data_IF_364064851676
#
_entry.id   IF_364064851676
#
_cell.length_a   1.000
_cell.length_b   1.000
_cell.length_c   1.000
_cell.angle_alpha   90.00
_cell.angle_beta   90.00
_cell.angle_gamma   90.00
#
_symmetry.space_group_name_H-M   'P 1'
#
loop_
_entity.id
_entity.type
_entity.pdbx_description
1 polymer ?
#
# COMPACT_ATOMS: atom_id res chain seq x y z
N UNK A 1 -4.17 20.47 5.52
CA UNK A 1 -3.63 21.05 4.50
C UNK A 1 -2.22 20.23 3.81
N UNK A 2 -2.37 19.37 3.10
CA UNK A 2 -1.38 18.60 2.22
C UNK A 2 0.16 19.02 2.88
N UNK A 3 0.30 20.51 3.64
CA UNK A 3 1.19 20.76 4.35
C UNK A 3 1.34 20.38 6.16
N UNK A 4 0.03 20.24 6.17
CA UNK A 4 0.07 19.78 7.73
C UNK A 4 0.18 18.44 7.98
N UNK A 5 0.34 17.35 6.84
CA UNK A 5 0.17 16.04 7.10
C UNK A 5 0.99 15.00 6.10
N UNK A 6 1.87 15.93 5.26
CA UNK A 6 2.83 15.27 4.47
C UNK A 6 4.57 15.63 5.03
N UNK A 7 4.61 17.18 5.42
CA UNK A 7 6.14 17.74 5.30
C UNK A 7 6.80 17.20 6.24
N UNK A 8 6.43 17.80 7.16
CA UNK A 8 7.74 17.51 8.47
C UNK A 8 8.29 16.12 9.06
N UNK A 9 8.94 16.24 9.87
CA UNK A 9 9.25 14.99 11.03
C UNK A 9 8.64 13.93 11.62
N UNK A 10 7.51 14.70 11.88
CA UNK A 10 6.44 13.86 12.48
C UNK A 10 5.16 13.57 11.46
N UNK A 11 5.19 13.92 10.47
CA UNK A 11 3.92 13.63 9.29
C UNK A 11 3.71 12.22 8.63
N UNK A 12 2.92 11.94 8.01
CA UNK A 12 2.64 10.83 7.40
C UNK A 12 3.94 9.84 7.07
N UNK A 13 5.34 10.58 6.54
CA UNK A 13 6.65 9.94 6.36
C UNK A 13 7.02 8.98 7.26
N UNK A 14 6.83 9.65 8.48
CA UNK A 14 7.02 8.61 10.43
C UNK A 14 7.02 7.22 10.56
N UNK A 15 5.62 7.26 9.77
CA UNK A 15 4.94 6.07 10.08
C UNK A 15 5.94 4.71 9.48
N UNK A 16 6.24 5.34 8.74
CA UNK A 16 7.28 4.14 7.33
C UNK A 16 8.59 3.68 8.65
N UNK A 17 9.25 5.21 8.23
CA UNK A 17 10.80 5.19 9.37
C UNK A 17 10.15 4.27 10.85
N UNK A 18 8.91 4.62 11.77
CA UNK A 18 8.77 3.59 12.70
C UNK A 18 8.56 2.25 12.29
N UNK A 19 7.92 1.69 11.43
CA UNK A 19 7.66 0.57 11.09
C UNK A 19 8.83 -0.46 10.79
N UNK A 20 9.93 0.44 9.85
CA UNK A 20 11.21 0.01 9.51
C UNK A 20 11.92 -0.40 10.82
N UNK A 21 12.27 0.67 12.21
CA UNK A 21 12.90 0.70 13.26
C UNK A 21 12.14 -0.52 13.98
N UNK A 22 10.37 -0.39 14.13
CA UNK A 22 10.16 -1.75 15.10
C UNK A 22 10.40 -3.34 14.57
N UNK A 23 10.43 -3.20 13.27
CA UNK A 23 10.88 -4.66 12.74
C UNK A 23 12.20 -4.86 13.12
N UNK A 24 12.89 -4.31 12.69
CA UNK A 24 14.92 -3.68 12.83
C UNK A 24 14.68 -4.46 14.14
N UNK A 25 14.20 -4.20 15.43
CA UNK A 25 14.22 -4.34 16.85
C UNK A 25 13.31 -5.65 17.16
N UNK A 26 13.08 -6.46 16.50
CA UNK A 26 12.26 -7.66 16.00
C UNK A 26 11.13 -7.84 16.76
N UNK A 27 10.11 -6.61 16.15
CA UNK A 27 8.78 -5.94 16.70
C UNK A 27 7.55 -6.29 15.31
N UNK A 28 7.46 -7.33 15.51
CA UNK A 28 6.67 -7.55 13.79
C UNK A 28 5.39 -6.79 13.55
N UNK A 29 5.81 -6.44 12.28
CA UNK A 29 4.99 -5.06 11.86
C UNK A 29 3.55 -6.00 10.74
N UNK A 30 2.72 -6.27 11.00
CA UNK A 30 1.55 -6.62 10.31
C UNK A 30 0.49 -5.79 9.62
N UNK A 31 0.33 -6.07 8.44
CA UNK A 31 -0.99 -5.57 7.45
C UNK A 31 -1.64 -5.74 7.17
N UNK A 32 -3.42 -5.61 7.24
CA UNK A 32 -4.66 -6.44 6.59
C UNK A 32 -4.98 -4.96 5.68
N UNK A 33 -5.01 -5.29 4.77
CA UNK A 33 -5.36 -4.56 3.51
C UNK A 33 -6.85 -4.59 2.99
N UNK A 34 -7.92 -4.08 3.75
CA UNK A 34 -9.33 -4.13 3.43
C UNK A 34 -10.54 -2.81 2.80
N UNK A 35 -9.22 -2.32 2.24
CA UNK A 35 -9.82 -1.17 0.81
C UNK A 35 -8.82 -0.59 -0.17
N UNK A 36 -8.88 0.63 -0.25
CA UNK A 36 -7.84 1.17 -0.99
C UNK A 36 -6.75 1.42 -0.02
N UNK A 37 -5.91 1.55 -0.94
CA UNK A 37 -4.66 1.90 -0.22
C UNK A 37 -3.48 2.84 -1.17
N UNK A 38 -3.74 3.73 -1.03
CA UNK A 38 -3.09 4.42 -2.69
C UNK A 38 -1.32 5.65 -1.73
N UNK A 39 -0.86 5.69 -3.24
CA UNK A 39 0.00 6.80 -2.96
C UNK A 39 1.05 6.38 -1.81
N UNK A 40 1.37 7.57 -0.64
CA UNK A 40 2.31 7.10 -0.07
C UNK A 40 1.53 6.02 0.95
N UNK A 41 0.44 5.62 1.47
CA UNK A 41 -0.20 4.81 1.89
C UNK A 41 0.26 3.06 2.03
N UNK A 42 0.76 2.80 1.01
CA UNK A 42 0.89 1.46 0.06
C UNK A 42 2.30 1.21 0.67
N UNK A 43 2.90 2.02 1.48
CA UNK A 43 4.01 1.42 1.94
C UNK A 43 3.54 0.81 3.17
N UNK A 44 2.49 1.30 4.19
CA UNK A 44 1.52 0.36 5.32
C UNK A 44 1.98 -1.35 4.93
N UNK A 45 1.58 -1.64 3.49
CA UNK A 45 1.61 -3.35 3.15
C UNK A 45 2.81 -3.70 3.21
N UNK A 46 3.36 -2.86 2.11
CA UNK A 46 4.72 -2.94 1.46
C UNK A 46 5.95 -3.56 1.94
N UNK A 47 5.88 -2.29 3.80
CA UNK A 47 6.84 -2.37 4.74
C UNK A 47 6.58 -3.80 5.72
N UNK A 48 5.88 -3.95 5.50
CA UNK A 48 4.97 -5.12 6.93
C UNK A 48 5.77 -6.80 6.92
N UNK A 49 6.43 -6.71 7.61
CA UNK A 49 6.86 -8.02 7.68
C UNK A 49 6.14 -9.36 7.12
N UNK A 50 4.52 -8.87 7.50
CA UNK A 50 3.56 -9.76 6.86
C UNK A 50 2.31 -9.28 6.40
N UNK A 51 1.69 -9.49 5.31
CA UNK A 51 0.79 -8.71 4.89
C UNK A 51 -0.58 -9.86 4.26
N UNK A 52 -1.64 -9.07 4.54
CA UNK A 52 -3.12 -9.58 3.96
C UNK A 52 -3.97 -8.72 3.26
N UNK A 53 -4.68 -9.09 2.11
CA UNK A 53 -5.80 -8.48 0.92
C UNK A 53 -6.74 -9.42 1.12
N UNK A 54 -7.87 -8.72 1.34
CA UNK A 54 -8.79 -9.06 0.89
C UNK A 54 -9.72 -8.74 -0.21
N UNK A 55 -9.81 -10.01 -1.08
CA UNK A 55 -10.18 -9.82 -2.73
C UNK A 55 -11.10 -9.15 -2.86
N UNK A 56 -11.44 -8.72 -4.24
CA UNK A 56 -12.32 -7.18 -4.46
C UNK A 56 -12.69 -6.68 -3.90
N UNK A 57 -11.90 -5.72 -2.33
CA UNK A 57 -11.85 -4.60 -2.05
C UNK A 57 -10.61 -4.19 -1.72
N UNK A 58 -9.81 -4.89 -1.18
CA UNK A 58 -8.32 -4.21 -0.80
C UNK A 58 -7.75 -4.11 -2.38
N UNK A 59 -7.12 -2.71 -2.50
CA UNK A 59 -5.99 -2.54 -3.34
C UNK A 59 -4.89 -1.50 -2.63
N UNK A 60 -3.54 -1.69 -3.82
CA UNK A 60 -2.59 -1.12 -3.47
C UNK A 60 -1.97 -0.74 -4.50
N UNK A 61 -1.66 0.32 -4.95
CA UNK A 61 -0.94 1.35 -5.66
C UNK A 61 0.13 2.30 -5.22
N UNK A 62 0.84 2.88 -5.51
CA UNK A 62 1.69 4.17 -5.29
C UNK A 62 1.05 5.39 -6.67
N UNK A 63 0.17 5.06 -7.59
CA UNK A 63 -0.63 6.04 -8.53
C UNK A 63 -1.32 5.05 -8.72
N UNK A 64 -2.88 5.96 -8.35
CA UNK A 64 -3.98 5.05 -8.75
C UNK A 64 -4.59 5.45 -9.98
N UNK A 65 -5.29 4.86 -10.74
CA UNK A 65 -6.10 4.46 -11.53
C UNK A 65 -6.57 5.90 -12.12
N UNK A 66 -6.90 7.11 -11.61
CA UNK A 66 -6.87 8.75 -12.14
C UNK A 66 -5.17 9.04 -12.31
N UNK A 67 -4.69 8.97 -11.81
CA UNK A 67 -3.19 9.37 -11.90
C UNK A 67 -2.50 8.47 -13.29
N UNK A 68 -2.72 6.97 -13.43
CA UNK A 68 -2.12 6.84 -14.78
C UNK A 68 -3.13 7.20 -15.89
N UNK A 69 -4.27 7.08 -15.89
CA UNK A 69 -4.65 8.14 -16.40
C UNK A 69 -4.15 9.52 -17.31
N UNK A 70 -4.44 10.42 -15.98
CA UNK A 70 -3.29 11.46 -16.13
C UNK A 70 -2.19 11.54 -17.13
N UNK A 71 -1.23 10.77 -16.54
CA UNK A 71 -0.22 10.42 -16.93
C UNK A 71 0.41 9.73 -18.65
N UNK A 72 -0.34 9.10 -18.73
CA UNK A 72 -0.02 7.95 -19.93
C UNK A 72 -1.43 7.70 -21.05
N UNK A 73 -2.52 8.29 -20.51
CA UNK A 73 -3.92 8.44 -21.07
C UNK A 73 -4.23 6.59 -20.91
N UNK A 74 -3.64 5.88 -20.46
CA UNK A 74 -4.20 4.54 -20.04
C UNK A 74 -5.57 4.72 -19.25
N UNK A 75 -6.11 3.63 -19.07
CA UNK A 75 -7.41 3.66 -18.54
C UNK A 75 -7.51 2.03 -17.96
N UNK A 76 -7.57 2.12 -16.74
CA UNK A 76 -7.42 0.91 -16.53
C UNK A 76 -7.90 0.58 -14.70
N UNK A 77 -8.81 -0.59 -13.90
CA UNK A 77 -9.60 -0.63 -13.05
C UNK A 77 -8.67 -0.76 -11.84
N UNK A 78 -9.21 -0.53 -10.36
CA UNK A 78 -8.29 -0.57 -9.53
C UNK A 78 -7.83 -1.85 -8.70
N UNK A 79 -9.20 -3.04 -9.66
CA UNK A 79 -8.53 -4.34 -9.36
C UNK A 79 -7.65 -4.46 -10.22
N UNK A 80 -7.45 -4.39 -11.14
CA UNK A 80 -6.25 -5.08 -12.78
C UNK A 80 -4.98 -3.78 -12.02
N UNK A 81 -4.99 -2.70 -11.93
CA UNK A 81 -3.95 -2.28 -11.51
C UNK A 81 -3.50 -2.66 -10.13
N UNK A 82 -3.78 -3.04 -9.26
CA UNK A 82 -3.44 -3.45 -8.04
C UNK A 82 -4.24 -3.92 -6.77
N UNK A 83 -5.12 -4.85 -7.17
CA UNK A 83 -5.71 -5.52 -6.42
C UNK A 83 -5.32 -7.05 -6.04
N UNK A 84 -6.01 -7.43 -4.93
CA UNK A 84 -5.60 -9.17 -4.94
C UNK A 84 -4.91 -10.04 -5.12
N UNK A 85 -5.36 -10.21 -6.72
CA UNK A 85 -4.98 -11.08 -7.48
C UNK A 85 -3.99 -10.60 -7.89
N UNK A 86 -3.18 -8.87 -8.44
CA UNK A 86 -2.30 -8.86 -8.54
C UNK A 86 -0.86 -8.89 -7.75
N UNK A 87 -1.53 -8.69 -6.21
CA UNK A 87 -0.50 -8.50 -5.55
C UNK A 87 0.01 -10.21 -4.65
N UNK A 88 -1.08 -10.77 -4.85
CA UNK A 88 -0.04 -12.04 -4.05
C UNK A 88 0.02 -12.99 -5.43
N UNK A 89 -0.36 -12.72 -6.36
CA UNK A 89 0.12 -13.93 -7.25
C UNK A 89 1.05 -13.43 -8.59
N UNK A 90 1.22 -11.92 -8.82
CA UNK A 90 2.35 -11.36 -9.83
C UNK A 90 3.62 -10.91 -8.74
N UNK A 91 3.38 -9.68 -8.07
CA UNK A 91 4.06 -8.96 -7.50
C UNK A 91 4.58 -9.22 -6.26
N UNK A 92 4.10 -10.13 -5.73
CA UNK A 92 4.71 -10.00 -4.01
C UNK A 92 4.48 -9.62 -2.98
N UNK A 93 3.93 -7.93 -3.11
CA UNK A 93 3.59 -6.85 -2.44
C UNK A 93 2.70 -7.07 -1.23
N UNK A 94 2.24 -8.85 -1.78
CA UNK A 94 1.08 -9.24 -0.73
C UNK A 94 1.27 -10.83 -0.05
N UNK A 95 1.48 -11.19 1.16
CA UNK A 95 2.04 -12.41 1.29
C UNK A 95 0.56 -13.73 1.71
N UNK A 96 -0.81 -12.72 1.87
CA UNK A 96 -2.07 -13.63 2.40
C UNK A 96 -2.93 -13.36 1.23
N UNK A 97 -3.40 -14.22 0.86
CA UNK A 97 -5.13 -13.96 -0.27
C UNK A 97 -5.92 -14.38 0.70
N UNK A 98 -7.26 -13.25 1.56
CA UNK A 98 -8.14 -13.39 1.75
C UNK A 98 -9.61 -13.71 0.74
N UNK A 99 -10.47 -14.28 0.92
CA UNK A 99 -11.89 -14.66 0.40
C UNK A 99 -12.78 -13.65 1.01
#
# INVERSE_FOLDING_TARGET
RQDEVFPDRDHFGRIFYNQANMSAMGIPQVAVVMGSCTAGGAYVPAMSDESVIVKGNGTIFLGGPPLVKAATGEVVSAEDLGGADVHCKQSGVVDHYAH
#
